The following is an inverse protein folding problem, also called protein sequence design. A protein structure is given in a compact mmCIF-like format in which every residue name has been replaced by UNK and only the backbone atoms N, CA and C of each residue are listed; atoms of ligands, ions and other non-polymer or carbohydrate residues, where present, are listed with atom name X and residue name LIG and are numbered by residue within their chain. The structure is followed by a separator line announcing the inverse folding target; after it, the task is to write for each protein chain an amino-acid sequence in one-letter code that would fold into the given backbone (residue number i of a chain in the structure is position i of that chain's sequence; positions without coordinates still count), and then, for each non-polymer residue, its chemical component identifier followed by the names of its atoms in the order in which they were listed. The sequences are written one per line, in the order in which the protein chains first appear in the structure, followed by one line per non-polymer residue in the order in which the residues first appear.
data_IF_256568029430
#
_entry.id   IF_256568029430
#
_cell.length_a   1.000
_cell.length_b   1.000
_cell.length_c   1.000
_cell.angle_alpha   90.00
_cell.angle_beta   90.00
_cell.angle_gamma   90.00
#
_symmetry.space_group_name_H-M   'P 1'
#
loop_
_entity.id
_entity.type
_entity.pdbx_description
1 polymer ?
#
# COMPACT_ATOMS: atom_id res chain seq x y z
N UNK A 1 5.34 25.93 -13.89
CA UNK A 1 4.65 26.22 -13.04
C UNK A 1 3.62 25.17 -12.53
N UNK A 2 3.41 24.20 -11.55
CA UNK A 2 2.25 23.45 -11.29
C UNK A 2 1.30 24.32 -10.19
N UNK A 3 0.21 24.46 -10.29
CA UNK A 3 -0.77 24.42 -9.19
C UNK A 3 -1.30 23.40 -8.72
N UNK A 4 -1.52 23.16 -7.08
CA UNK A 4 -2.23 21.89 -6.59
C UNK A 4 -3.07 22.46 -5.37
N UNK A 5 -3.82 21.90 -5.65
CA UNK A 5 -4.82 21.85 -4.61
C UNK A 5 -5.36 21.40 -3.80
N UNK A 6 -4.91 21.36 -2.42
CA UNK A 6 -4.86 20.06 -1.31
C UNK A 6 -5.74 20.55 -0.15
N UNK A 7 -6.42 19.30 0.29
CA UNK A 7 -7.68 19.13 0.95
C UNK A 7 -7.13 19.47 2.43
N UNK A 8 -7.01 20.47 3.20
CA UNK A 8 -7.00 20.95 4.30
C UNK A 8 -7.90 20.73 5.53
N UNK A 9 -7.28 19.99 6.75
CA UNK A 9 -7.94 19.80 8.00
C UNK A 9 -7.54 18.98 8.81
N UNK A 10 -7.41 19.79 10.06
CA UNK A 10 -7.02 19.14 11.37
C UNK A 10 -7.97 18.37 11.83
N UNK A 11 -8.67 17.66 12.30
CA UNK A 11 -9.91 17.41 13.14
C UNK A 11 -9.43 17.25 14.94
N UNK A 12 -8.32 17.46 14.78
CA UNK A 12 -7.28 17.72 16.32
C UNK A 12 -8.01 19.32 16.79
N UNK A 13 -8.00 20.42 15.87
CA UNK A 13 -8.15 21.27 16.59
C UNK A 13 -9.81 21.84 15.60
N UNK A 14 -10.97 22.42 17.17
CA UNK A 14 -12.20 22.58 16.85
C UNK A 14 -12.13 23.65 15.97
N UNK A 15 -11.24 24.56 15.93
CA UNK A 15 -11.31 25.86 15.14
C UNK A 15 -11.13 25.06 13.64
N UNK A 16 -10.53 24.11 12.83
CA UNK A 16 -10.22 24.17 11.56
C UNK A 16 -11.26 23.39 10.64
N UNK A 17 -11.60 23.89 10.11
CA UNK A 17 -12.89 23.70 9.02
C UNK A 17 -12.35 22.84 7.50
N UNK A 18 -12.88 22.41 6.82
CA UNK A 18 -12.08 21.63 5.95
C UNK A 18 -12.22 22.30 4.66
N UNK A 19 -11.28 22.67 4.15
CA UNK A 19 -10.91 23.88 2.53
C UNK A 19 -10.36 23.15 2.06
N UNK A 20 -10.21 23.60 0.93
CA UNK A 20 -9.18 23.33 -0.43
C UNK A 20 -8.01 24.80 -0.16
N UNK A 21 -6.64 24.89 -0.24
CA UNK A 21 -5.61 25.03 -0.13
C UNK A 21 -4.81 25.09 -1.34
N UNK A 22 -4.60 26.17 -2.17
CA UNK A 22 -3.64 26.20 -3.53
C UNK A 22 -2.55 26.31 -3.19
N UNK A 23 -1.19 25.93 -3.77
CA UNK A 23 0.11 25.92 -3.97
C UNK A 23 0.33 26.42 -5.12
N UNK A 24 1.59 26.69 -5.24
CA UNK A 24 1.82 27.13 -6.81
C UNK A 24 3.74 26.74 -6.45
N UNK A 25 4.49 25.69 -7.22
CA UNK A 25 5.56 25.49 -7.13
C UNK A 25 5.71 25.03 -8.67
N UNK A 26 7.61 25.32 -9.00
CA UNK A 26 8.04 25.06 -10.24
C UNK A 26 8.22 23.32 -9.82
N UNK A 27 7.83 22.83 -11.31
CA UNK A 27 8.45 21.55 -11.66
C UNK A 27 9.67 21.37 -11.84
N UNK A 28 10.53 20.19 -11.73
CA UNK A 28 11.56 19.78 -11.36
C UNK A 28 11.29 18.41 -12.58
N UNK A 29 12.77 18.27 -13.24
CA UNK A 29 12.55 16.51 -13.92
C UNK A 29 12.05 15.46 -13.03
N UNK A 30 11.29 14.97 -13.46
CA UNK A 30 10.96 13.74 -12.96
C UNK A 30 10.57 13.52 -11.66
N UNK A 31 9.98 14.97 -11.36
CA UNK A 31 9.30 15.13 -10.17
C UNK A 31 8.10 13.89 -9.59
N UNK A 32 8.00 13.99 -8.12
CA UNK A 32 6.85 12.76 -7.87
C UNK A 32 5.67 13.65 -7.06
N UNK A 33 4.70 13.31 -6.62
CA UNK A 33 3.95 13.94 -5.84
C UNK A 33 4.71 13.86 -4.42
N UNK A 34 5.23 13.14 -4.29
CA UNK A 34 6.05 13.02 -2.87
C UNK A 34 7.17 14.24 -2.82
N UNK A 35 8.14 14.17 -3.86
CA UNK A 35 8.87 15.27 -4.03
C UNK A 35 7.91 16.84 -3.81
N UNK A 36 7.43 16.77 -4.72
CA UNK A 36 6.11 17.84 -4.43
C UNK A 36 5.65 18.14 -3.59
N UNK A 37 5.20 17.53 -2.63
CA UNK A 37 4.49 17.87 -0.92
C UNK A 37 5.74 17.59 -0.20
N UNK A 38 6.85 17.35 0.08
CA UNK A 38 8.24 17.59 0.98
C UNK A 38 8.64 19.27 0.58
N UNK A 39 8.55 19.43 -0.53
CA UNK A 39 8.95 20.56 -1.15
C UNK A 39 8.07 21.63 -0.73
N UNK A 40 6.88 21.50 -0.82
CA UNK A 40 5.75 22.58 -0.53
C UNK A 40 6.01 22.75 1.06
N UNK A 41 5.97 21.12 1.59
CA UNK A 41 6.38 21.12 3.63
C UNK A 41 7.17 22.50 3.84
N UNK A 42 8.50 22.02 3.33
CA UNK A 42 9.51 22.62 3.61
C UNK A 42 10.10 23.63 3.08
N UNK A 43 9.15 24.49 2.45
CA UNK A 43 9.36 25.69 1.49
C UNK A 43 8.02 26.73 1.90
N UNK A 44 7.04 26.33 1.73
CA UNK A 44 5.84 26.88 1.90
C UNK A 44 5.01 26.54 3.25
N UNK A 45 4.93 25.44 3.37
CA UNK A 45 3.77 25.16 4.75
C UNK A 45 4.49 23.68 5.83
N UNK A 46 4.73 24.41 6.83
CA UNK A 46 5.46 23.12 7.28
C UNK A 46 4.46 22.44 8.05
N UNK A 47 3.03 23.06 8.13
CA UNK A 47 2.33 22.01 8.60
C UNK A 47 1.37 21.11 8.09
N UNK A 48 1.87 20.99 6.76
CA UNK A 48 1.34 20.06 5.62
C UNK A 48 1.30 18.32 6.06
N UNK A 49 0.36 18.04 6.33
CA UNK A 49 0.29 16.72 6.73
C UNK A 49 0.19 15.22 6.18
N UNK A 50 1.00 14.45 5.94
CA UNK A 50 1.42 13.51 4.73
C UNK A 50 2.24 12.11 5.12
N UNK A 51 1.53 11.04 5.06
CA UNK A 51 2.20 10.02 5.34
C UNK A 51 3.15 9.23 4.01
N UNK A 52 4.61 8.69 4.44
CA UNK A 52 5.46 8.25 3.71
C UNK A 52 6.41 7.26 4.23
N UNK A 53 7.01 6.25 3.88
CA UNK A 53 8.06 5.70 4.22
C UNK A 53 8.53 4.99 3.22
N UNK A 54 8.43 4.28 2.50
CA UNK A 54 9.36 3.03 1.37
C UNK A 54 9.39 4.32 0.02
N UNK A 55 8.94 5.00 -0.34
CA UNK A 55 8.99 5.92 -1.29
C UNK A 55 9.45 4.78 -2.74
N UNK A 56 8.81 3.20 -2.57
CA UNK A 56 8.99 2.81 -3.43
C UNK A 56 8.12 2.06 -4.29
N UNK A 57 6.89 2.88 -3.71
CA UNK A 57 5.41 2.01 -4.35
C UNK A 57 4.99 1.00 -3.79
N UNK A 58 5.62 0.29 -2.06
CA UNK A 58 5.62 -1.39 -2.06
C UNK A 58 4.73 -0.92 -0.81
N UNK A 59 4.81 0.36 0.48
CA UNK A 59 4.30 0.43 1.72
C UNK A 59 2.77 0.63 1.67
N UNK A 60 2.23 1.24 0.95
CA UNK A 60 0.70 2.18 0.45
C UNK A 60 0.67 3.32 1.65
N UNK A 61 2.27 3.45 2.22
CA UNK A 61 1.34 5.10 3.35
C UNK A 61 1.53 6.41 2.31
N UNK A 62 1.37 6.38 1.60
CA UNK A 62 1.52 7.92 0.65
C UNK A 62 0.00 7.59 -0.44
N UNK A 63 -0.54 6.81 -0.06
CA UNK A 63 -1.71 6.66 -0.63
C UNK A 63 -3.09 7.74 -0.57
N UNK A 64 -3.13 8.48 -1.67
CA UNK A 64 -4.23 9.86 -1.28
C UNK A 64 -5.36 9.49 -2.46
N UNK A 65 -6.19 10.43 -2.50
CA UNK A 65 -6.51 10.71 -4.25
C UNK A 65 -6.18 12.05 -4.60
N UNK A 66 -5.82 11.67 -5.98
CA UNK A 66 -5.50 12.48 -7.11
C UNK A 66 -6.34 12.76 -7.84
N UNK A 67 -6.66 13.61 -8.27
CA UNK A 67 -8.16 14.38 -9.27
C UNK A 67 -8.90 13.24 -8.98
N UNK A 68 -9.54 13.21 -7.74
CA UNK A 68 -10.69 12.22 -7.54
C UNK A 68 -10.28 10.43 -7.54
N UNK A 69 -9.04 9.98 -8.15
CA UNK A 69 -8.74 8.86 -8.56
C UNK A 69 -7.25 8.63 -7.10
N UNK A 70 -7.55 7.44 -6.77
CA UNK A 70 -6.41 6.43 -5.63
C UNK A 70 -5.20 6.24 -6.24
N UNK A 71 -4.45 6.98 -5.76
CA UNK A 71 -3.16 6.90 -6.65
C UNK A 71 -1.96 6.79 -5.20
N UNK A 72 -0.78 6.54 -5.71
CA UNK A 72 0.80 6.85 -5.14
C UNK A 72 1.27 7.72 -5.38
N UNK A 73 1.35 9.19 -4.38
CA UNK A 73 2.60 9.80 -4.32
C UNK A 73 3.95 9.50 -4.53
N UNK A 74 4.44 8.79 -4.39
CA UNK A 74 5.87 8.15 -4.49
C UNK A 74 5.99 7.71 -6.32
N UNK A 75 5.10 7.48 -7.01
CA UNK A 75 4.98 6.68 -8.16
C UNK A 75 4.20 7.49 -9.01
N UNK A 76 3.84 8.46 -8.65
CA UNK A 76 3.01 9.34 -9.53
C UNK A 76 4.22 10.73 -9.63
N UNK A 77 4.37 11.05 -11.38
CA UNK A 77 5.26 12.15 -11.60
C UNK A 77 4.30 13.30 -11.99
N UNK A 78 4.75 14.15 -12.07
CA UNK A 78 4.06 15.40 -11.71
C UNK A 78 3.71 15.61 -13.36
N UNK A 79 4.23 15.28 -14.27
CA UNK A 79 4.27 15.51 -15.70
C UNK A 79 3.61 15.34 -16.62
N UNK A 80 2.95 13.78 -15.71
CA UNK A 80 1.87 12.95 -16.05
C UNK A 80 0.16 13.62 -15.88
N UNK A 81 0.45 14.73 -14.68
CA UNK A 81 -0.92 14.83 -14.42
C UNK A 81 -0.94 16.25 -15.07
N UNK A 82 -1.90 16.85 -15.22
CA UNK A 82 -2.61 18.37 -15.34
C UNK A 82 -1.60 19.58 -14.73
N UNK A 83 -1.38 20.66 -15.35
CA UNK A 83 -0.71 21.53 -14.62
C UNK A 83 -1.88 22.27 -13.84
N UNK A 84 -2.79 21.92 -12.77
CA UNK A 84 -4.01 22.28 -12.04
C UNK A 84 -4.34 20.92 -11.58
N UNK A 85 -4.44 20.45 -10.40
CA UNK A 85 -4.86 19.36 -9.80
C UNK A 85 -5.33 19.14 -8.52
N UNK A 86 -6.12 18.34 -7.96
CA UNK A 86 -6.34 17.85 -6.58
C UNK A 86 -5.96 17.18 -5.83
N UNK A 87 -5.40 16.91 -4.53
CA UNK A 87 -5.36 15.75 -3.36
C UNK A 87 -5.93 16.42 -2.63
N UNK A 88 -6.00 14.99 -2.07
CA UNK A 88 -7.63 14.89 -0.73
C UNK A 88 -6.90 13.36 -0.10
N UNK A 89 -7.33 13.03 0.94
CA UNK A 89 -7.45 12.14 1.70
C UNK A 89 -8.40 10.93 1.24
N UNK A 90 -7.22 9.80 1.53
CA UNK A 90 -8.59 8.17 0.99
C UNK A 90 -9.63 8.40 1.77
N UNK A 91 -11.16 8.22 0.96
CA UNK A 91 -12.42 8.66 2.00
C UNK A 91 -12.59 7.24 2.77
N UNK A 92 -12.27 6.14 3.24
CA UNK A 92 -12.60 5.04 3.32
C UNK A 92 -11.99 4.63 4.96
N UNK A 93 -10.72 5.60 5.21
CA UNK A 93 -10.00 5.56 6.45
C UNK A 93 -10.72 6.89 7.13
N UNK A 94 -10.17 6.93 8.44
CA UNK A 94 -10.54 7.76 9.51
C UNK A 94 -9.08 9.09 9.35
N UNK A 95 -9.60 10.12 9.26
CA UNK A 95 -8.85 11.27 8.52
C UNK A 95 -8.16 11.42 9.96
N UNK A 96 -6.50 11.93 9.97
CA UNK A 96 -5.82 11.87 11.25
C UNK A 96 -5.68 13.63 10.68
N UNK A 97 -5.00 13.68 9.84
CA UNK A 97 -5.09 15.64 9.33
C UNK A 97 -4.12 15.42 7.37
N UNK A 98 -5.25 16.48 7.20
CA UNK A 98 -4.96 16.83 5.73
C UNK A 98 -5.02 15.65 4.54
N UNK A 99 -3.47 15.23 4.11
CA UNK A 99 -3.57 13.89 3.35
C UNK A 99 -3.25 12.44 4.29
N UNK A 100 -3.13 12.81 5.66
CA UNK A 100 -2.76 11.70 6.46
C UNK A 100 -4.20 11.28 7.07
N UNK A 101 -3.99 9.61 6.82
CA UNK A 101 -4.91 8.45 6.92
C UNK A 101 -4.70 7.51 8.42
N UNK A 102 -5.28 7.33 9.08
CA UNK A 102 -5.73 6.35 9.90
C UNK A 102 -5.77 4.90 9.44
N UNK A 103 -4.32 4.07 8.99
CA UNK A 103 -4.95 2.66 7.63
C UNK A 103 -4.46 1.36 9.35
N UNK A 104 -4.48 1.96 10.79
CA UNK A 104 -3.93 0.95 11.73
C UNK A 104 -5.24 0.20 12.08
N UNK A 105 -6.36 0.67 11.93
CA UNK A 105 -7.74 -0.30 12.38
C UNK A 105 -7.88 -1.07 11.17
N UNK A 106 -8.08 -1.17 10.00
CA UNK A 106 -7.78 -1.79 8.93
C UNK A 106 -7.33 -2.55 9.13
N UNK A 107 -5.71 -2.30 8.75
CA UNK A 107 -4.63 -3.52 9.46
C UNK A 107 -4.92 -3.93 9.96
N UNK A 108 -5.22 -4.53 11.26
CA UNK A 108 -5.64 -4.84 12.67
C UNK A 108 -6.46 -5.89 12.17
N UNK A 109 -8.09 -5.52 11.58
CA UNK A 109 -8.79 -6.06 11.64
C UNK A 109 -8.29 -7.01 10.40
N UNK A 110 -7.51 -6.81 9.33
CA UNK A 110 -7.40 -8.01 8.38
C UNK A 110 -6.44 -8.92 9.12
N UNK A 111 -5.38 -8.59 9.96
CA UNK A 111 -4.24 -9.49 10.15
C UNK A 111 -5.16 -10.24 11.38
N UNK A 112 -6.26 -9.77 12.38
CA UNK A 112 -7.35 -10.75 12.91
C UNK A 112 -8.27 -11.75 12.25
N UNK A 113 -8.19 -11.10 10.59
CA UNK A 113 -9.24 -12.06 10.07
C UNK A 113 -8.38 -13.61 9.13
N UNK A 114 -7.12 -13.01 9.40
CA UNK A 114 -6.14 -13.70 8.61
C UNK A 114 -4.80 -14.90 9.88
N UNK A 115 -5.83 -15.04 10.96
CA UNK A 115 -5.18 -15.64 12.41
C UNK A 115 -4.13 -16.64 12.02
N UNK A 116 -3.78 -17.43 10.90
CA UNK A 116 -3.01 -18.50 10.29
C UNK A 116 -1.33 -17.25 10.22
N UNK A 117 -1.35 -16.19 10.22
CA UNK A 117 -0.16 -15.66 9.99
C UNK A 117 1.29 -16.51 10.60
N UNK A 118 1.27 -16.30 11.64
CA UNK A 118 2.21 -17.09 12.65
C UNK A 118 1.34 -18.19 13.61
N UNK A 119 2.12 -19.32 13.45
CA UNK A 119 1.55 -20.32 14.20
C UNK A 119 2.94 -20.82 14.95
N UNK A 120 2.90 -20.03 16.00
CA UNK A 120 4.54 -20.76 16.78
C UNK A 120 3.78 -22.04 17.45
N UNK A 121 4.63 -22.97 17.30
CA UNK A 121 4.55 -24.02 18.47
C UNK A 121 4.82 -23.68 19.63
N UNK A 122 5.72 -23.04 20.06
CA UNK A 122 5.79 -22.45 21.43
C UNK A 122 5.89 -21.20 21.38
N UNK A 123 5.35 -20.70 23.22
CA UNK A 123 5.29 -19.15 23.27
C UNK A 123 6.74 -18.14 23.22
N UNK A 124 7.89 -19.38 23.58
CA UNK A 124 9.05 -18.75 24.06
C UNK A 124 9.67 -18.96 22.56
N UNK A 125 10.50 -18.08 22.04
CA UNK A 125 11.14 -17.64 20.82
C UNK A 125 12.54 -17.92 21.51
N UNK A 126 13.26 -18.80 20.91
CA UNK A 126 14.55 -19.21 21.46
C UNK A 126 15.62 -18.72 19.82
N UNK A 127 15.97 -17.67 19.74
CA UNK A 127 16.61 -17.14 18.92
C UNK A 127 18.10 -17.75 18.16
N UNK A 128 18.52 -18.67 19.58
CA UNK A 128 19.66 -19.48 19.17
C UNK A 128 19.35 -21.05 19.25
N UNK A 129 18.58 -21.20 18.86
CA UNK A 129 18.21 -22.68 18.45
C UNK A 129 17.30 -22.49 16.79
N UNK A 130 18.15 -23.58 16.17
CA UNK A 130 17.85 -23.88 14.84
C UNK A 130 16.82 -24.07 14.37
N UNK A 131 15.92 -23.50 13.56
CA UNK A 131 14.64 -23.78 13.51
C UNK A 131 14.23 -24.97 12.37
N UNK A 132 13.50 -25.60 13.17
CA UNK A 132 13.30 -27.22 12.27
C UNK A 132 11.91 -26.62 11.16
N UNK A 133 11.83 -27.42 10.16
CA UNK A 133 11.82 -26.95 8.92
C UNK A 133 10.12 -26.69 8.95
N UNK A 134 9.33 -26.11 8.26
CA UNK A 134 8.17 -25.98 8.77
C UNK A 134 7.62 -27.41 7.96
N UNK A 135 6.47 -27.87 8.57
CA UNK A 135 5.58 -29.00 8.06
C UNK A 135 5.00 -28.46 6.66
N UNK A 136 5.20 -28.86 5.61
CA UNK A 136 4.61 -28.73 4.36
C UNK A 136 3.38 -28.37 4.02
N UNK A 137 2.29 -29.28 4.69
CA UNK A 137 1.12 -28.90 5.01
C UNK A 137 0.87 -27.62 5.45
N UNK A 138 1.62 -27.01 6.76
CA UNK A 138 1.52 -25.95 7.43
C UNK A 138 2.19 -24.82 6.62
N UNK A 139 2.87 -24.96 5.97
CA UNK A 139 3.60 -24.17 4.68
C UNK A 139 2.28 -24.11 3.65
N UNK A 140 1.81 -25.13 2.97
CA UNK A 140 1.19 -25.15 2.12
C UNK A 140 0.02 -24.15 2.65
N UNK A 141 -0.80 -24.05 3.26
CA UNK A 141 -1.83 -23.54 4.52
C UNK A 141 -1.40 -21.95 4.93
N UNK A 142 -0.28 -21.41 4.70
CA UNK A 142 0.28 -20.15 4.67
C UNK A 142 0.31 -19.48 3.95
N UNK A 143 0.75 -20.09 2.65
CA UNK A 143 1.71 -19.43 1.49
C UNK A 143 0.82 -19.26 0.33
N UNK A 144 -0.56 -20.39 0.57
CA UNK A 144 -1.29 -20.81 -0.53
C UNK A 144 -3.18 -20.63 0.02
N UNK A 145 -3.26 -19.45 1.03
CA UNK A 145 -4.83 -19.39 1.39
C UNK A 145 -5.35 -19.73 0.21
N UNK A 146 -5.81 -20.61 -0.07
CA UNK A 146 -7.20 -21.16 -1.10
C UNK A 146 -7.78 -20.82 -0.62
N UNK A 147 -9.63 -20.23 -1.27
CA UNK A 147 -10.98 -20.55 -0.91
C UNK A 147 -11.16 -22.51 -0.54
N UNK A 148 -11.77 -22.97 -0.09
CA UNK A 148 -12.56 -23.76 0.43
C UNK A 148 -12.96 -24.29 -0.93
N UNK A 149 -12.44 -25.06 -1.95
CA UNK A 149 -13.22 -26.24 -2.94
C UNK A 149 -12.17 -26.22 -4.14
N UNK A 150 -10.74 -24.89 -3.75
CA UNK A 150 -9.68 -25.13 -5.33
C UNK A 150 -8.63 -26.10 -4.93
N UNK A 151 -8.65 -26.53 -3.38
CA UNK A 151 -7.24 -27.78 -3.09
C UNK A 151 -7.65 -29.02 -4.03
N UNK A 152 -8.59 -29.35 -4.06
CA UNK A 152 -8.92 -30.93 -5.00
C UNK A 152 -8.25 -30.89 -6.54
N UNK A 153 -7.89 -29.76 -7.16
CA UNK A 153 -7.67 -29.39 -8.33
C UNK A 153 -5.87 -29.62 -8.67
N UNK A 154 -5.19 -29.40 -7.97
CA UNK A 154 -4.01 -29.71 -7.71
C UNK A 154 -3.01 -30.96 -7.65
N UNK A 155 -3.42 -31.64 -6.77
CA UNK A 155 -3.36 -33.37 -6.87
C UNK A 155 -3.81 -34.20 -7.74
N UNK A 156 -4.61 -33.78 -8.39
CA UNK A 156 -5.35 -34.63 -9.72
C UNK A 156 -4.20 -34.47 -11.25
N UNK A 157 -3.18 -32.89 -11.24
CA UNK A 157 -2.46 -32.61 -11.74
C UNK A 157 -0.75 -32.89 -12.09
N UNK A 158 -0.71 -33.51 -10.63
CA UNK A 158 0.44 -34.07 -10.29
C UNK A 158 0.48 -35.75 -10.95
N UNK A 159 -0.06 -36.60 -10.36
CA UNK A 159 -0.66 -37.72 -10.79
C UNK A 159 -0.71 -37.94 -12.34
N UNK A 160 -1.27 -37.24 -13.31
CA UNK A 160 -1.03 -37.56 -14.56
C UNK A 160 0.32 -37.89 -15.44
N UNK A 161 0.49 -38.86 -15.58
CA UNK A 161 1.76 -39.49 -16.20
C UNK A 161 1.95 -38.48 -17.72
N UNK A 162 2.96 -37.99 -17.76
CA UNK A 162 3.47 -37.20 -18.71
C UNK A 162 3.30 -37.84 -20.29
N UNK A 163 2.38 -36.92 -21.20
CA UNK A 163 2.55 -38.16 -22.62
C UNK A 163 3.83 -38.65 -22.80
N UNK A 164 3.77 -39.28 -23.12
CA UNK A 164 4.76 -40.77 -23.82
C UNK A 164 4.81 -39.38 -25.14
N UNK A 165 6.16 -39.10 -25.62
CA UNK A 165 6.85 -38.63 -27.10
C UNK A 165 6.04 -39.33 -27.75
N UNK A 166 5.42 -38.73 -28.80
CA UNK A 166 5.23 -39.15 -30.16
C UNK A 166 6.27 -38.47 -31.23
N UNK A 167 7.09 -39.68 -31.41
CA UNK A 167 7.67 -39.60 -32.74
C UNK A 167 8.05 -38.41 -33.66
N UNK A 168 9.40 -38.09 -34.03
CA UNK A 168 9.84 -36.76 -34.94
C UNK A 168 9.48 -37.68 -36.10
N UNK A 169 8.63 -36.81 -37.08
CA UNK A 169 8.66 -36.93 -38.24
C UNK A 169 9.71 -37.04 -39.27
N UNK A 170 10.18 -36.99 -40.26
CA UNK A 170 11.77 -37.10 -41.28
C UNK A 170 11.51 -35.74 -41.88
#
# INVERSE_FOLDING_TARGET
MIKVSIMRYNPADPKSVPHMQTYEIEESDSMTLYILLNELRDTQDPSLQFDFVCRAGICGSCAMMINGKPGLACRTLTRDLPTEFTLAPLPAFELIGDLSVNTGKWMRNMSERMETWVHMKTEEINLCKKEEPMDPQLAEDIYLPHPPGLRRRRRDQQDRPLPSGSARHP
#
